data_IF_184628854529
#
_entry.id   IF_184628854529
#
_cell.length_a   1.000
_cell.length_b   1.000
_cell.length_c   1.000
_cell.angle_alpha   90.00
_cell.angle_beta   90.00
_cell.angle_gamma   90.00
#
_symmetry.space_group_name_H-M   'P 1'
#
loop_
_entity.id
_entity.type
_entity.pdbx_description
1 polymer ?
#
# COMPACT_ATOMS: atom_id res chain seq x y z
N UNK A 1 -66.53 35.91 47.22
CA UNK A 1 -67.84 35.59 46.93
C UNK A 1 -68.71 36.23 47.79
N UNK A 2 -69.98 37.27 47.83
CA UNK A 2 -70.37 37.15 49.17
C UNK A 2 -71.68 36.90 49.17
N UNK A 3 -72.07 36.35 50.78
CA UNK A 3 -72.65 35.62 51.33
C UNK A 3 -74.31 36.49 51.14
N UNK A 4 -75.09 36.25 50.93
CA UNK A 4 -76.55 36.70 50.73
C UNK A 4 -77.55 36.75 52.35
N UNK A 5 -77.74 38.21 52.56
CA UNK A 5 -78.35 38.44 53.44
C UNK A 5 -79.37 37.88 54.46
N UNK A 6 -79.76 36.70 54.26
CA UNK A 6 -80.70 35.63 55.13
C UNK A 6 -80.15 34.04 55.11
N UNK A 7 -79.08 34.13 54.58
CA UNK A 7 -78.01 32.61 55.04
C UNK A 7 -77.91 31.51 56.18
N UNK A 8 -78.99 30.78 55.73
CA UNK A 8 -78.95 29.38 56.60
C UNK A 8 -77.98 28.41 56.97
N UNK A 9 -77.78 27.76 57.85
CA UNK A 9 -76.70 26.80 58.08
C UNK A 9 -76.06 25.92 56.87
N UNK A 10 -77.48 25.29 55.78
CA UNK A 10 -77.30 24.41 55.10
C UNK A 10 -77.10 25.63 53.46
N UNK A 11 -76.73 26.94 53.53
CA UNK A 11 -76.54 27.65 52.30
C UNK A 11 -74.54 27.74 52.81
N UNK A 12 -74.76 27.99 54.07
CA UNK A 12 -73.17 28.06 54.19
C UNK A 12 -72.47 26.33 54.42
N UNK A 13 -72.95 25.15 54.16
CA UNK A 13 -72.74 24.15 53.93
C UNK A 13 -72.33 23.84 52.47
N UNK A 14 -73.11 23.99 51.79
CA UNK A 14 -72.85 24.48 50.42
C UNK A 14 -71.90 24.65 50.01
N UNK A 15 -71.82 26.04 50.65
CA UNK A 15 -71.20 26.43 49.97
C UNK A 15 -68.99 26.53 50.41
N UNK A 16 -69.39 25.39 51.57
CA UNK A 16 -68.29 25.50 52.02
C UNK A 16 -67.72 23.74 50.69
N UNK A 17 -68.42 23.20 50.77
CA UNK A 17 -68.42 21.62 49.61
C UNK A 17 -67.84 22.58 48.20
N UNK A 18 -68.52 23.18 47.74
CA UNK A 18 -68.47 24.03 46.51
C UNK A 18 -66.66 24.80 46.71
N UNK A 19 -66.45 25.15 47.70
CA UNK A 19 -65.06 25.74 48.21
C UNK A 19 -63.72 24.63 48.14
N UNK A 20 -64.65 23.43 48.88
CA UNK A 20 -63.55 22.34 48.84
C UNK A 20 -63.46 21.70 47.62
N UNK A 21 -64.56 21.45 46.36
CA UNK A 21 -64.28 21.12 45.50
C UNK A 21 -63.08 21.69 44.84
N UNK A 22 -63.35 23.52 44.90
CA UNK A 22 -62.56 24.44 43.98
C UNK A 22 -60.79 24.25 44.60
N UNK A 23 -61.09 23.82 46.05
CA UNK A 23 -59.67 23.67 46.39
C UNK A 23 -59.01 22.46 45.71
N UNK A 24 -60.09 21.40 45.19
CA UNK A 24 -59.48 19.95 45.05
C UNK A 24 -58.87 20.28 43.96
N UNK A 25 -60.10 21.15 43.01
CA UNK A 25 -59.24 21.29 41.70
C UNK A 25 -58.28 21.87 41.43
N UNK A 26 -58.32 22.84 41.88
CA UNK A 26 -56.76 23.89 42.17
C UNK A 26 -55.56 24.00 42.30
N UNK A 27 -56.08 22.55 43.79
CA UNK A 27 -54.70 21.64 43.87
C UNK A 27 -54.01 20.31 42.76
N UNK A 28 -54.77 20.09 42.09
CA UNK A 28 -54.70 19.12 40.68
C UNK A 28 -53.85 19.45 39.64
N UNK A 29 -54.58 21.08 39.52
CA UNK A 29 -54.12 21.84 38.43
C UNK A 29 -52.41 22.22 38.50
N UNK A 30 -52.80 22.58 39.93
CA UNK A 30 -51.51 23.08 40.42
C UNK A 30 -50.05 22.20 40.14
N UNK A 31 -50.21 21.06 40.51
CA UNK A 31 -49.83 19.67 40.59
C UNK A 31 -48.96 19.41 39.30
N UNK A 32 -50.11 19.12 38.35
CA UNK A 32 -49.89 19.01 37.00
C UNK A 32 -49.40 20.16 36.20
N UNK A 33 -49.63 21.28 36.27
CA UNK A 33 -48.21 22.21 35.81
C UNK A 33 -47.84 22.11 36.21
N UNK A 34 -46.94 21.76 37.88
CA UNK A 34 -45.27 21.31 37.94
C UNK A 34 -44.61 20.37 37.32
N UNK A 35 -45.66 19.43 37.15
CA UNK A 35 -45.54 18.29 36.98
C UNK A 35 -44.53 18.30 35.16
N UNK A 36 -45.74 19.35 34.41
CA UNK A 36 -44.71 19.75 32.70
C UNK A 36 -44.15 20.15 32.92
N UNK A 37 -43.71 21.12 34.15
CA UNK A 37 -42.68 22.53 33.62
C UNK A 37 -41.19 21.60 34.34
N UNK A 38 -41.57 20.41 35.07
CA UNK A 38 -40.31 19.32 35.44
C UNK A 38 -39.89 18.27 34.23
N UNK A 39 -41.06 18.02 33.83
CA UNK A 39 -40.73 17.41 32.65
C UNK A 39 -39.82 18.27 31.07
N UNK A 40 -40.04 19.43 31.18
CA UNK A 40 -39.65 20.47 29.98
C UNK A 40 -38.20 20.25 30.47
N UNK A 41 -38.28 21.03 31.84
CA UNK A 41 -36.39 21.45 32.30
C UNK A 41 -35.59 20.04 31.49
N UNK A 42 -36.58 18.94 31.90
CA UNK A 42 -35.74 17.72 31.93
C UNK A 42 -35.22 17.58 30.03
N UNK A 43 -36.30 17.71 30.22
CA UNK A 43 -36.13 17.33 28.29
C UNK A 43 -35.05 18.41 27.75
N UNK A 44 -35.00 19.65 28.23
CA UNK A 44 -34.36 20.91 27.67
C UNK A 44 -33.09 19.87 28.05
N UNK A 45 -32.70 19.91 29.27
CA UNK A 45 -31.14 19.17 29.57
C UNK A 45 -30.37 18.02 29.06
N UNK A 46 -31.69 17.48 28.73
CA UNK A 46 -31.21 16.18 27.87
C UNK A 46 -31.13 16.08 26.35
N UNK A 47 -31.70 17.32 25.81
CA UNK A 47 -31.42 17.60 24.43
C UNK A 47 -29.97 18.16 24.39
N UNK A 48 -29.57 19.26 25.43
CA UNK A 48 -28.42 20.05 25.41
C UNK A 48 -26.64 18.79 25.72
N UNK A 49 -27.48 18.03 26.58
CA UNK A 49 -26.40 16.67 26.71
C UNK A 49 -26.35 15.85 25.59
N UNK A 50 -27.47 15.57 24.74
CA UNK A 50 -27.14 15.21 23.47
C UNK A 50 -26.71 16.03 22.75
N UNK A 51 -27.06 16.92 22.48
CA UNK A 51 -26.05 18.08 21.68
C UNK A 51 -24.58 18.23 21.79
N UNK A 52 -24.24 18.00 22.91
CA UNK A 52 -22.81 18.19 23.62
C UNK A 52 -22.27 16.78 22.70
N UNK A 53 -23.02 15.50 22.87
CA UNK A 53 -22.48 14.16 22.22
C UNK A 53 -21.85 14.50 21.29
N UNK A 54 -23.00 14.48 20.38
CA UNK A 54 -22.97 14.85 19.38
C UNK A 54 -22.09 15.46 18.46
N UNK A 55 -21.66 17.17 18.97
CA UNK A 55 -20.97 17.61 18.88
C UNK A 55 -18.98 17.23 19.35
N UNK A 56 -19.12 16.53 19.81
CA UNK A 56 -17.97 15.85 20.88
C UNK A 56 -17.75 14.84 19.42
N UNK A 57 -18.48 14.06 19.02
CA UNK A 57 -18.36 12.98 18.21
C UNK A 57 -18.10 13.40 16.69
N UNK A 58 -18.47 14.37 16.00
CA UNK A 58 -18.29 15.36 15.36
C UNK A 58 -16.79 16.17 15.25
N UNK A 59 -16.63 16.85 16.09
CA UNK A 59 -14.77 17.24 16.30
C UNK A 59 -13.87 15.96 16.50
N UNK A 60 -14.46 14.89 17.12
CA UNK A 60 -13.02 13.71 16.87
C UNK A 60 -13.32 13.07 15.81
N UNK A 61 -14.59 13.12 14.77
CA UNK A 61 -14.37 12.45 13.97
C UNK A 61 -13.47 13.65 13.02
N UNK A 62 -13.67 14.67 12.43
CA UNK A 62 -12.68 15.59 12.41
C UNK A 62 -11.65 15.57 12.13
N UNK A 63 -11.00 15.73 12.90
CA UNK A 63 -9.20 15.29 13.83
C UNK A 63 -8.81 14.32 12.95
N UNK A 64 -9.93 12.77 13.24
CA UNK A 64 -9.53 11.69 12.62
C UNK A 64 -8.97 11.73 11.05
N UNK A 65 -10.26 12.25 10.27
CA UNK A 65 -10.53 12.68 9.02
C UNK A 65 -8.96 13.09 8.18
N UNK A 66 -9.17 14.37 9.32
CA UNK A 66 -7.41 15.26 9.02
C UNK A 66 -6.29 14.76 8.72
N UNK A 67 -6.06 13.37 10.33
CA UNK A 67 -5.19 12.92 10.05
C UNK A 67 -4.56 11.45 8.63
N UNK A 68 -5.82 11.13 8.77
CA UNK A 68 -6.15 10.56 7.49
C UNK A 68 -5.42 11.23 6.14
N UNK A 69 -6.01 12.41 5.96
CA UNK A 69 -5.79 13.13 5.09
C UNK A 69 -4.17 13.18 4.77
N UNK A 70 -3.62 13.88 6.15
CA UNK A 70 -2.20 13.91 6.25
C UNK A 70 -1.14 12.71 5.65
N UNK A 71 -1.89 11.68 6.34
CA UNK A 71 -1.20 10.59 6.01
C UNK A 71 -0.96 9.61 4.60
N UNK A 72 -2.45 10.02 3.83
CA UNK A 72 -2.49 10.18 2.43
C UNK A 72 -1.58 11.02 1.69
N UNK A 73 -1.49 12.20 2.22
CA UNK A 73 -0.57 13.10 1.53
C UNK A 73 0.88 13.00 1.64
N UNK A 74 1.15 12.40 2.42
CA UNK A 74 2.55 12.52 2.80
C UNK A 74 3.21 10.80 2.13
N UNK A 75 1.94 9.84 1.77
CA UNK A 75 2.36 8.80 0.86
C UNK A 75 2.18 8.85 -0.54
N UNK A 76 1.49 9.70 -0.83
CA UNK A 76 1.58 10.15 -2.26
C UNK A 76 2.66 11.01 -2.50
N UNK A 77 3.30 12.23 -1.22
CA UNK A 77 4.83 12.90 -2.15
C UNK A 77 5.85 11.39 -1.90
N UNK A 78 5.85 10.54 -1.24
CA UNK A 78 6.50 9.56 -1.00
C UNK A 78 6.76 8.91 -2.34
N UNK A 79 5.55 8.68 -3.21
CA UNK A 79 5.42 7.60 -4.21
C UNK A 79 5.91 8.59 -5.23
N UNK A 80 5.19 9.72 -5.28
CA UNK A 80 6.15 10.45 -6.69
C UNK A 80 7.24 11.28 -6.87
N UNK A 81 7.82 10.93 -5.53
CA UNK A 81 9.26 11.26 -5.05
C UNK A 81 10.07 9.96 -5.58
N UNK A 82 9.66 8.81 -5.22
CA UNK A 82 10.43 7.70 -5.57
C UNK A 82 10.48 7.51 -7.52
N UNK A 83 9.40 7.40 -7.50
CA UNK A 83 8.50 7.57 -9.27
C UNK A 83 9.79 8.33 -10.21
N UNK A 84 10.15 9.22 -9.47
CA UNK A 84 10.69 10.78 -9.99
C UNK A 84 12.30 10.52 -10.03
N UNK A 85 12.58 9.47 -8.68
CA UNK A 85 14.13 9.26 -8.69
C UNK A 85 14.69 7.88 -9.60
N UNK A 86 13.47 6.83 -9.51
CA UNK A 86 13.64 5.61 -10.03
C UNK A 86 12.55 5.14 -10.81
N UNK A 87 12.83 4.16 -12.01
CA UNK A 87 11.74 3.32 -13.09
C UNK A 87 12.31 2.03 -12.65
N UNK A 88 11.14 1.13 -12.49
CA UNK A 88 11.85 -0.69 -12.03
C UNK A 88 10.63 -0.93 -13.11
N UNK A 89 11.34 -2.06 -13.61
CA UNK A 89 10.52 -3.24 -14.65
C UNK A 89 11.18 -4.78 -14.33
N UNK A 90 10.23 -5.24 -14.68
CA UNK A 90 10.42 -6.86 -14.31
C UNK A 90 9.60 -7.43 -15.30
N UNK A 91 10.17 -8.79 -15.36
CA UNK A 91 9.19 -9.78 -16.63
C UNK A 91 10.27 -11.25 -16.35
N UNK A 92 10.16 -11.68 -17.54
CA UNK A 92 10.34 -13.22 -17.60
C UNK A 92 11.18 -13.34 -19.37
N UNK A 93 12.03 -14.21 -19.35
CA UNK A 93 12.35 -14.76 -20.73
C UNK A 93 13.51 -15.65 -20.72
N UNK A 94 13.60 -16.35 -21.74
CA UNK A 94 13.85 -17.65 -22.14
C UNK A 94 15.48 -17.76 -22.74
N UNK A 95 16.17 -18.66 -22.52
CA UNK A 95 17.65 -18.86 -23.28
C UNK A 95 17.10 -18.70 -25.02
N UNK A 96 18.47 -18.14 -25.11
CA UNK A 96 18.46 -18.52 -26.65
C UNK A 96 20.04 -18.68 -27.02
N UNK A 97 19.69 -20.38 -27.96
CA UNK A 97 21.05 -20.64 -28.31
C UNK A 97 21.58 -19.47 -29.23
N UNK A 98 22.73 -19.11 -29.32
CA UNK A 98 23.01 -18.72 -30.57
C UNK A 98 25.15 -19.05 -30.47
N UNK A 99 25.71 -19.74 -31.31
CA UNK A 99 26.96 -20.02 -31.43
C UNK A 99 28.08 -19.31 -32.20
N UNK A 100 27.19 -18.36 -32.93
CA UNK A 100 28.02 -17.47 -33.66
C UNK A 100 28.13 -15.94 -32.83
N UNK A 101 27.30 -15.27 -31.90
CA UNK A 101 27.11 -14.17 -30.99
C UNK A 101 28.63 -14.52 -30.20
N UNK A 102 29.62 -12.91 -30.25
CA UNK A 102 30.73 -12.74 -29.76
C UNK A 102 30.42 -12.12 -28.15
N UNK A 103 31.03 -12.46 -27.08
CA UNK A 103 31.24 -11.83 -25.83
C UNK A 103 32.74 -11.38 -25.74
N UNK A 104 33.23 -9.99 -25.77
CA UNK A 104 34.32 -9.78 -25.57
C UNK A 104 34.84 -9.87 -23.49
N UNK A 105 35.65 -10.40 -23.25
CA UNK A 105 35.78 -10.46 -21.56
C UNK A 105 35.95 -9.01 -21.37
N UNK A 106 35.57 -8.88 -20.40
CA UNK A 106 36.11 -7.16 -18.90
C UNK A 106 37.37 -7.33 -19.45
N UNK A 107 37.75 -6.01 -19.85
CA UNK A 107 39.19 -5.36 -19.48
C UNK A 107 40.09 -5.84 -21.14
N UNK A 108 39.50 -6.91 -21.71
CA UNK A 108 39.98 -7.39 -22.95
C UNK A 108 39.25 -7.21 -24.18
N UNK A 109 40.01 -6.87 -25.22
CA UNK A 109 39.45 -7.48 -26.99
C UNK A 109 39.74 -8.51 -26.97
N UNK A 110 39.95 -9.64 -26.42
CA UNK A 110 39.75 -11.30 -27.02
C UNK A 110 37.82 -11.73 -26.63
N UNK A 111 37.69 -12.05 -28.08
CA UNK A 111 36.35 -12.50 -27.65
C UNK A 111 35.90 -14.03 -27.57
N UNK A 112 35.26 -14.20 -26.94
CA UNK A 112 34.42 -15.64 -27.28
C UNK A 112 33.26 -15.65 -27.49
N UNK A 113 32.78 -17.03 -27.75
CA UNK A 113 31.30 -17.65 -28.18
C UNK A 113 30.80 -18.21 -26.47
N UNK A 114 29.70 -17.32 -26.19
CA UNK A 114 28.96 -17.66 -25.14
C UNK A 114 28.10 -18.58 -25.29
N UNK A 115 27.52 -19.34 -26.54
CA UNK A 115 26.76 -20.04 -26.99
C UNK A 115 25.38 -20.01 -26.42
N UNK A 116 24.83 -19.01 -25.69
CA UNK A 116 23.62 -18.93 -24.86
C UNK A 116 23.55 -17.25 -24.35
N UNK A 117 22.25 -17.24 -24.73
CA UNK A 117 22.49 -14.96 -24.02
C UNK A 117 20.57 -15.39 -24.05
N UNK A 118 20.43 -14.26 -23.39
CA UNK A 118 19.25 -13.82 -22.50
C UNK A 118 18.82 -12.39 -23.78
N UNK A 119 17.74 -12.53 -23.64
CA UNK A 119 17.20 -10.91 -24.86
C UNK A 119 16.02 -10.31 -23.96
N UNK A 120 16.06 -9.04 -23.39
CA UNK A 120 14.83 -8.26 -23.42
C UNK A 120 14.65 -7.42 -23.77
N UNK A 121 13.49 -7.14 -23.91
CA UNK A 121 12.89 -5.68 -25.01
C UNK A 121 12.25 -4.90 -24.49
N UNK A 122 11.38 -3.83 -24.98
CA UNK A 122 10.57 -3.13 -24.08
C UNK A 122 10.46 -1.74 -23.21
N UNK A 123 11.86 -1.64 -23.13
CA UNK A 123 12.40 -0.52 -22.03
C UNK A 123 12.24 0.76 -22.55
N UNK A 124 11.27 1.37 -21.84
CA UNK A 124 11.18 2.72 -22.11
C UNK A 124 12.39 3.72 -22.29
N UNK A 125 13.69 3.31 -21.63
CA UNK A 125 14.42 3.69 -21.01
C UNK A 125 15.34 2.52 -20.51
N UNK A 126 16.89 3.07 -21.09
CA UNK A 126 18.01 2.09 -20.92
C UNK A 126 18.23 1.82 -19.29
N UNK A 127 17.67 0.84 -18.55
CA UNK A 127 18.07 0.90 -17.37
C UNK A 127 19.24 0.84 -16.52
N UNK A 128 19.69 0.98 -15.65
CA UNK A 128 21.13 1.25 -14.96
C UNK A 128 21.66 -0.46 -14.27
N UNK A 129 20.66 -1.12 -14.06
CA UNK A 129 21.23 -2.12 -13.26
C UNK A 129 19.78 -3.12 -13.51
N UNK A 130 20.28 -3.66 -14.13
CA UNK A 130 19.60 -5.45 -14.27
C UNK A 130 20.03 -6.61 -14.25
N UNK A 131 19.24 -7.72 -13.19
CA UNK A 131 18.83 -8.27 -13.15
C UNK A 131 17.98 -10.02 -13.79
N UNK A 132 19.26 -11.22 -14.26
CA UNK A 132 18.17 -12.44 -14.57
C UNK A 132 18.64 -13.20 -13.72
N UNK A 133 17.73 -14.17 -12.84
CA UNK A 133 17.77 -15.86 -12.44
C UNK A 133 17.13 -16.44 -12.43
N UNK A 134 17.25 -18.05 -12.77
CA UNK A 134 16.62 -18.65 -12.75
C UNK A 134 16.83 -20.09 -11.40
N UNK A 135 16.25 -21.14 -11.71
CA UNK A 135 16.97 -22.11 -10.41
C UNK A 135 16.08 -23.38 -11.04
N UNK A 136 17.05 -25.04 -11.28
CA UNK A 136 16.44 -26.06 -11.24
C UNK A 136 17.32 -27.08 -10.59
N UNK A 137 16.82 -28.15 -10.92
CA UNK A 137 17.27 -28.94 -10.45
C UNK A 137 17.58 -30.25 -11.65
N UNK A 138 18.87 -30.84 -11.89
CA UNK A 138 19.14 -31.23 -13.25
C UNK A 138 20.40 -32.57 -12.62
N UNK A 139 20.05 -33.76 -12.89
CA UNK A 139 21.10 -34.86 -12.84
C UNK A 139 21.68 -34.45 -11.57
N UNK A 140 21.27 -35.13 -10.16
CA UNK A 140 21.07 -35.01 -9.28
C UNK A 140 21.77 -33.27 -8.27
N UNK A 141 21.76 -32.49 -9.63
CA UNK A 141 22.62 -31.42 -8.59
C UNK A 141 21.06 -30.06 -9.12
N UNK A 142 21.17 -29.28 -7.67
CA UNK A 142 20.65 -28.12 -7.62
C UNK A 142 21.34 -27.03 -8.43
N UNK A 143 21.15 -26.38 -8.98
CA UNK A 143 21.67 -24.94 -10.15
C UNK A 143 20.40 -24.04 -9.64
N UNK A 144 21.90 -22.44 -9.69
CA UNK A 144 21.20 -21.06 -9.62
C UNK A 144 21.89 -20.22 -10.60
N UNK A 145 21.31 -19.96 -11.34
CA UNK A 145 21.81 -18.77 -12.58
C UNK A 145 21.56 -17.84 -12.33
N UNK A 146 23.02 -16.92 -12.46
CA UNK A 146 22.24 -15.03 -12.42
C UNK A 146 23.46 -14.79 -13.43
N UNK A 147 22.28 -13.36 -13.77
CA UNK A 147 23.51 -12.56 -14.65
C UNK A 147 22.69 -10.92 -13.93
N UNK A 148 23.68 -10.42 -14.02
CA UNK A 148 23.94 -8.95 -13.74
C UNK A 148 24.28 -8.15 -13.85
N UNK A 149 23.71 -7.43 -14.85
CA UNK A 149 24.58 -6.09 -15.62
C UNK A 149 24.19 -4.47 -15.47
N UNK A 150 25.32 -3.71 -15.10
CA UNK A 150 25.47 -2.69 -14.78
C UNK A 150 26.02 -1.65 -15.93
N UNK A 151 25.52 -0.61 -16.33
CA UNK A 151 25.15 -0.08 -17.50
C UNK A 151 25.03 1.71 -17.02
N UNK A 152 26.36 2.40 -17.00
CA UNK A 152 25.92 4.38 -16.62
C UNK A 152 26.15 4.26 -15.07
N UNK A 153 26.54 3.18 -14.40
CA UNK A 153 26.84 3.08 -13.04
C UNK A 153 28.03 3.18 -12.14
N UNK A 154 29.27 2.32 -12.69
CA UNK A 154 30.65 2.58 -12.46
C UNK A 154 31.32 3.16 -13.86
N UNK A 155 32.65 3.20 -13.34
CA UNK A 155 33.53 3.36 -14.29
C UNK A 155 33.47 3.29 -15.78
N UNK A 156 33.35 1.92 -15.99
CA UNK A 156 32.81 1.00 -17.13
C UNK A 156 31.75 0.06 -16.64
N UNK A 157 30.84 -0.19 -17.75
CA UNK A 157 30.06 -1.08 -18.15
C UNK A 157 30.13 -2.48 -18.39
N UNK A 158 29.37 -3.11 -17.63
CA UNK A 158 30.09 -4.99 -17.68
C UNK A 158 28.32 -5.73 -17.21
N UNK A 159 28.99 -6.88 -17.52
CA UNK A 159 27.74 -7.81 -17.47
C UNK A 159 28.39 -9.36 -16.99
N UNK A 160 28.03 -9.63 -15.87
CA UNK A 160 28.35 -11.01 -15.39
C UNK A 160 27.24 -12.18 -15.46
N UNK A 161 27.56 -13.11 -16.10
CA UNK A 161 26.96 -14.47 -15.61
C UNK A 161 27.40 -15.65 -15.06
N UNK A 162 26.43 -15.65 -14.40
CA UNK A 162 27.04 -17.01 -12.77
C UNK A 162 26.39 -18.23 -13.00
N UNK A 163 26.83 -19.58 -12.68
CA UNK A 163 26.02 -20.49 -12.12
C UNK A 163 26.59 -21.51 -11.02
N UNK A 164 25.73 -21.14 -9.99
CA UNK A 164 26.26 -22.02 -8.91
C UNK A 164 25.63 -22.94 -8.90
N UNK A 165 26.14 -24.71 -9.01
CA UNK A 165 25.71 -25.62 -8.78
C UNK A 165 26.07 -26.55 -7.86
N UNK A 166 25.61 -27.00 -7.25
CA UNK A 166 25.63 -27.95 -5.82
C UNK A 166 24.86 -29.45 -5.96
N UNK A 167 25.29 -30.78 -5.49
CA UNK A 167 24.78 -32.29 -5.84
C UNK A 167 23.86 -31.65 -4.63
N UNK A 168 22.33 -32.29 -4.30
CA UNK A 168 21.41 -31.84 -3.05
C UNK A 168 21.92 -31.76 -2.02
N UNK A 169 22.50 -32.93 -1.76
CA UNK A 169 22.46 -33.16 0.31
C UNK A 169 23.83 -32.07 0.35
N UNK A 170 24.56 -31.46 -0.78
CA UNK A 170 25.61 -30.94 -0.05
C UNK A 170 25.08 -29.50 0.14
N UNK A 171 26.05 -28.56 1.41
CA UNK A 171 25.79 -27.30 1.33
C UNK A 171 26.13 -26.39 0.28
N UNK A 172 27.74 -26.68 -0.15
CA UNK A 172 28.20 -26.08 -0.29
C UNK A 172 28.47 -25.76 -2.16
N UNK A 173 28.26 -25.25 -2.69
CA UNK A 173 28.13 -24.39 -3.93
C UNK A 173 29.71 -24.30 -5.01
N UNK A 174 29.75 -25.33 -6.17
CA UNK A 174 30.43 -24.79 -6.84
C UNK A 174 30.10 -23.51 -7.65
N UNK A 175 31.17 -22.08 -8.20
CA UNK A 175 31.02 -21.50 -9.44
C UNK A 175 31.54 -21.26 -10.24
N UNK A 176 30.70 -21.17 -11.18
CA UNK A 176 31.22 -20.69 -12.64
C UNK A 176 31.12 -19.72 -12.82
N UNK A 177 31.65 -18.21 -13.40
CA UNK A 177 31.87 -17.01 -13.29
C UNK A 177 32.01 -16.51 -14.75
N UNK A 178 32.08 -15.58 -15.74
CA UNK A 178 32.57 -14.42 -16.48
C UNK A 178 32.05 -13.18 -16.48
N UNK A 179 32.94 -12.14 -16.67
CA UNK A 179 32.69 -10.79 -16.87
C UNK A 179 33.13 -10.52 -18.48
N UNK A 180 31.98 -9.45 -18.92
CA UNK A 180 31.62 -9.11 -20.17
C UNK A 180 31.41 -7.83 -20.25
N UNK A 181 32.32 -7.14 -20.98
CA UNK A 181 32.45 -5.59 -21.52
C UNK A 181 30.75 -5.72 -22.28
N UNK A 182 29.95 -4.16 -21.94
CA UNK A 182 28.58 -4.28 -22.75
C UNK A 182 29.14 -2.81 -24.31
N UNK A 183 28.36 -3.55 -24.76
CA UNK A 183 28.62 -2.81 -26.08
C UNK A 183 29.53 -2.59 -27.00
N UNK A 184 30.20 -3.89 -26.39
CA UNK A 184 31.27 -4.47 -27.07
C UNK A 184 31.10 -5.47 -27.77
N UNK A 185 31.07 -5.99 -29.24
CA UNK A 185 30.34 -7.19 -30.38
C UNK A 185 28.86 -7.45 -30.01
N UNK A 186 28.37 -8.51 -30.06
CA UNK A 186 27.20 -9.01 -29.71
C UNK A 186 26.64 -8.54 -28.21
N UNK A 187 27.28 -8.07 -27.19
CA UNK A 187 26.37 -8.13 -26.09
C UNK A 187 26.24 -6.53 -26.14
N UNK A 188 24.89 -6.17 -26.05
CA UNK A 188 24.12 -4.70 -26.26
C UNK A 188 23.63 -4.39 -25.23
N UNK A 189 22.97 -3.01 -24.82
CA UNK A 189 22.33 -2.64 -24.03
C UNK A 189 21.57 -1.25 -24.23
N UNK A 190 21.00 -1.42 -24.73
CA UNK A 190 20.81 0.27 -25.52
C UNK A 190 18.68 0.19 -25.92
N UNK A 191 18.29 1.48 -25.74
CA UNK A 191 16.73 1.69 -25.90
C UNK A 191 16.26 0.73 -27.22
N UNK A 192 17.12 0.78 -28.41
CA UNK A 192 16.54 0.68 -29.54
C UNK A 192 15.71 -1.09 -29.47
N UNK A 193 17.18 -1.51 -29.14
CA UNK A 193 17.08 -3.27 -29.09
C UNK A 193 16.50 -4.02 -27.97
N UNK A 194 16.56 -3.10 -26.50
CA UNK A 194 16.59 -3.12 -24.98
C UNK A 194 18.07 -3.89 -24.60
N UNK A 195 18.23 -5.33 -24.29
CA UNK A 195 19.47 -6.01 -23.68
C UNK A 195 19.62 -7.91 -24.43
N UNK A 196 21.24 -7.84 -24.92
CA UNK A 196 21.66 -9.13 -25.13
C UNK A 196 22.64 -9.21 -24.41
N UNK A 197 22.16 -10.27 -23.31
CA UNK A 197 22.98 -10.53 -22.41
C UNK A 197 23.58 -12.23 -22.74
N UNK A 198 24.76 -12.57 -22.70
CA UNK A 198 25.66 -13.54 -22.00
C UNK A 198 24.74 -14.58 -20.80
N UNK A 199 24.19 -15.74 -22.02
CA UNK A 199 24.33 -16.75 -20.28
C UNK A 199 24.77 -18.09 -20.48
N UNK A 200 24.89 -18.91 -19.75
CA UNK A 200 25.26 -20.51 -19.48
C UNK A 200 23.97 -21.35 -20.08
N UNK A 201 24.48 -22.37 -20.56
CA UNK A 201 23.21 -23.96 -21.26
C UNK A 201 22.44 -23.71 -19.61
N UNK A 202 21.36 -23.87 -19.76
CA UNK A 202 20.62 -24.46 -18.93
C UNK A 202 19.95 -26.02 -19.36
N UNK A 203 20.56 -26.94 -18.77
CA UNK A 203 20.30 -28.19 -19.42
C UNK A 203 18.91 -28.90 -19.75
N UNK A 204 18.37 -27.96 -19.23
CA UNK A 204 16.72 -28.08 -19.05
C UNK A 204 16.38 -26.59 -19.92
N UNK A 205 14.65 -26.98 -20.72
CA UNK A 205 14.41 -25.05 -20.93
C UNK A 205 14.15 -24.91 -19.80
N UNK A 206 14.09 -23.78 -19.56
CA UNK A 206 13.98 -23.09 -17.62
C UNK A 206 13.27 -21.50 -18.67
N UNK A 207 13.02 -20.40 -17.74
CA UNK A 207 12.55 -19.15 -17.60
C UNK A 207 13.17 -18.59 -16.31
N UNK A 208 13.82 -17.17 -17.24
CA UNK A 208 14.57 -16.63 -16.07
C UNK A 208 13.64 -15.53 -15.71
N UNK A 209 13.62 -15.49 -14.25
CA UNK A 209 12.78 -14.32 -13.74
C UNK A 209 13.58 -12.88 -13.79
N UNK A 210 13.46 -11.84 -13.88
CA UNK A 210 14.41 -10.71 -14.37
C UNK A 210 13.69 -9.53 -13.63
N UNK A 211 14.33 -8.47 -13.09
CA UNK A 211 14.15 -7.36 -12.44
C UNK A 211 15.40 -6.50 -13.51
N UNK A 212 14.69 -4.62 -13.19
CA UNK A 212 15.79 -3.94 -13.90
C UNK A 212 14.90 -2.35 -13.25
N UNK A 213 16.33 -1.54 -12.92
CA UNK A 213 16.04 -0.71 -12.40
C UNK A 213 17.07 0.97 -13.52
N UNK A 214 16.37 1.97 -13.69
CA UNK A 214 16.70 2.95 -13.85
C UNK A 214 17.00 4.08 -12.87
N UNK A 215 18.26 4.54 -12.87
CA UNK A 215 18.43 5.85 -11.93
C UNK A 215 17.98 7.34 -12.83
N UNK A 216 16.96 7.63 -12.36
CA UNK A 216 16.66 9.17 -12.70
C UNK A 216 17.38 10.29 -12.40
#
# INVERSE_FOLDING_TARGET
MPLPENVNLNDISTKLTEVNAGFKTGKTSIINTLALKNIEASLNNTLVELSEKIKTSFDSSDASVQDLMNQLTQSNNTITQLNTKYQYFSGVTTLIGNSICIANFYGKASGMYPGYWIRVGGFKSVPNIFIAECEYIYDGKFYKHLIFASCGVFTKDFTIRLCFSREIDVNTFSVKGDIFNIEEQDVWYNTNLGLNLPAYNTNIPVNFNWCAIKFK
#
